data_IF_560516606134
#
_entry.id   IF_560516606134
#
_cell.length_a   1.000
_cell.length_b   1.000
_cell.length_c   1.000
_cell.angle_alpha   90.00
_cell.angle_beta   90.00
_cell.angle_gamma   90.00
#
_symmetry.space_group_name_H-M   'P 1'
#
loop_
_entity.id
_entity.type
_entity.pdbx_description
1 polymer ?
#
# COMPACT_ATOMS: atom_id res chain seq x y z
N UNK A 1 7.89 18.39 8.62
CA UNK A 1 6.61 17.12 8.56
C UNK A 1 6.79 16.39 7.08
N UNK A 2 6.74 15.12 7.43
CA UNK A 2 7.16 14.41 6.20
C UNK A 2 5.80 13.25 6.55
N UNK A 3 6.07 12.21 5.24
CA UNK A 3 4.79 11.93 4.92
C UNK A 3 5.96 10.10 4.79
N UNK A 4 5.28 9.14 5.74
CA UNK A 4 5.32 7.61 5.82
C UNK A 4 4.43 7.17 5.08
N UNK A 5 5.16 6.27 3.79
CA UNK A 5 4.08 5.60 2.94
C UNK A 5 4.15 3.93 3.59
N UNK A 6 2.89 3.54 3.91
CA UNK A 6 2.73 2.31 4.42
C UNK A 6 1.91 1.38 3.80
N UNK A 7 2.48 0.28 3.26
CA UNK A 7 1.33 -0.53 2.39
C UNK A 7 1.40 -1.90 2.93
N UNK A 8 -0.15 -2.54 2.48
CA UNK A 8 -0.85 -3.58 3.31
C UNK A 8 -1.33 -4.49 2.06
N UNK A 9 -1.30 -5.60 2.40
CA UNK A 9 -1.78 -6.55 1.42
C UNK A 9 -2.76 -7.15 2.12
N UNK A 10 -4.30 -7.29 1.41
CA UNK A 10 -5.48 -8.05 2.39
C UNK A 10 -5.66 -9.11 1.29
N UNK A 11 -6.71 -10.14 1.78
CA UNK A 11 -7.17 -11.23 1.36
C UNK A 11 -8.85 -10.70 1.63
N UNK A 12 -9.77 -10.66 0.69
CA UNK A 12 -11.27 -10.23 1.45
C UNK A 12 -11.84 -11.54 1.69
N UNK A 13 -11.12 -12.51 0.59
CA UNK A 13 -11.18 -14.43 1.25
C UNK A 13 -11.27 -14.74 2.61
N UNK A 14 -10.11 -14.77 3.14
CA UNK A 14 -9.56 -15.13 4.22
C UNK A 14 -9.89 -14.53 5.22
N UNK A 15 -10.29 -13.12 4.97
CA UNK A 15 -10.70 -11.91 6.05
C UNK A 15 -9.52 -11.72 6.50
N UNK A 16 -7.85 -11.16 5.98
CA UNK A 16 -7.01 -11.30 6.75
C UNK A 16 -5.93 -10.79 5.89
N UNK A 17 -5.21 -9.87 6.56
CA UNK A 17 -3.74 -8.55 6.17
C UNK A 17 -2.34 -8.97 6.83
N UNK A 18 -1.65 -9.01 5.25
CA UNK A 18 -0.06 -9.00 5.62
C UNK A 18 0.27 -7.91 6.58
N UNK A 19 1.70 -8.13 6.97
CA UNK A 19 2.23 -7.04 8.34
C UNK A 19 1.68 -5.85 7.13
N UNK A 20 1.95 -4.47 8.07
CA UNK A 20 2.39 -3.22 7.35
C UNK A 20 3.51 -3.25 6.90
N UNK A 21 4.12 -2.65 5.68
CA UNK A 21 5.48 -2.71 5.11
C UNK A 21 5.73 -0.66 4.31
N UNK A 22 6.37 -0.46 5.09
CA UNK A 22 6.74 0.68 5.02
C UNK A 22 7.66 0.82 3.64
N UNK A 23 7.23 1.84 2.42
CA UNK A 23 7.04 1.70 1.26
C UNK A 23 7.70 3.24 0.66
N UNK A 24 8.69 4.11 1.83
CA UNK A 24 9.08 5.73 1.15
C UNK A 24 8.59 6.77 2.42
N UNK A 25 9.46 7.41 1.88
CA UNK A 25 9.15 9.19 2.86
C UNK A 25 9.26 10.02 1.55
N UNK A 26 8.02 10.62 2.09
CA UNK A 26 7.47 12.03 1.05
C UNK A 26 7.40 13.23 1.66
N UNK A 27 7.39 14.43 1.05
CA UNK A 27 8.05 15.69 1.45
C UNK A 27 6.10 16.03 1.86
N UNK A 28 4.88 15.91 1.16
CA UNK A 28 3.93 16.28 0.76
C UNK A 28 2.86 15.00 0.35
N UNK A 29 1.96 15.49 1.61
CA UNK A 29 0.59 13.80 1.89
C UNK A 29 0.50 13.61 -0.06
N UNK A 30 0.23 14.99 -0.78
CA UNK A 30 0.28 14.76 -2.90
C UNK A 30 0.79 13.46 -3.14
N UNK A 31 2.08 13.89 -2.77
CA UNK A 31 3.28 12.87 -3.05
C UNK A 31 3.14 11.46 -2.37
N UNK A 32 2.82 11.13 -1.69
CA UNK A 32 2.43 9.91 -0.71
C UNK A 32 1.69 9.23 -1.46
N UNK A 33 0.33 10.06 -1.23
CA UNK A 33 -0.85 9.34 -2.31
C UNK A 33 -1.07 9.09 -3.47
N UNK A 34 -0.34 9.45 -4.23
CA UNK A 34 0.00 9.42 -5.76
C UNK A 34 0.75 8.23 -5.57
N UNK A 35 2.35 8.41 -4.84
CA UNK A 35 3.28 7.10 -4.95
C UNK A 35 2.36 5.58 -3.96
N UNK A 36 1.07 6.37 -2.91
CA UNK A 36 0.48 4.82 -3.14
C UNK A 36 -0.10 4.30 -3.87
N UNK A 37 -0.94 4.77 -4.60
CA UNK A 37 -1.47 4.20 -5.88
C UNK A 37 -0.81 3.55 -6.79
N UNK A 38 0.29 3.82 -6.59
CA UNK A 38 0.86 3.69 -8.06
C UNK A 38 1.60 2.57 -7.64
N UNK A 39 2.12 2.44 -6.05
CA UNK A 39 2.64 1.37 -5.94
C UNK A 39 1.26 0.28 -5.51
N UNK A 40 0.34 0.57 -5.00
CA UNK A 40 -1.05 -0.44 -5.30
C UNK A 40 -1.31 -0.93 -6.40
N UNK A 41 -1.30 -0.44 -7.85
CA UNK A 41 -1.23 -0.97 -8.80
C UNK A 41 -0.54 -1.96 -9.61
N UNK A 42 0.83 -1.49 -8.91
CA UNK A 42 1.94 -2.55 -9.31
C UNK A 42 2.01 -3.83 -8.45
N UNK A 43 1.95 -3.52 -7.51
CA UNK A 43 1.71 -5.06 -6.43
C UNK A 43 0.88 -5.89 -7.26
N UNK A 44 -0.37 -5.49 -7.88
CA UNK A 44 -1.13 -6.28 -8.29
C UNK A 44 -0.67 -6.39 -9.44
N UNK A 45 -0.42 -6.11 -10.29
CA UNK A 45 0.20 -6.47 -11.22
C UNK A 45 1.22 -7.50 -11.45
N UNK A 46 2.15 -7.20 -10.16
CA UNK A 46 2.81 -8.09 -9.90
C UNK A 46 2.09 -9.77 -9.11
N UNK A 47 1.14 -9.62 -8.95
CA UNK A 47 0.78 -10.66 -8.07
C UNK A 47 -0.14 -11.62 -9.18
N UNK A 48 -0.52 -10.56 -10.47
CA UNK A 48 -1.32 -11.44 -11.47
C UNK A 48 -2.91 -11.51 -11.44
N UNK A 49 -3.62 -11.47 -12.40
CA UNK A 49 -4.79 -11.77 -12.53
C UNK A 49 -5.70 -13.13 -11.71
N UNK A 50 -4.66 -13.68 -12.18
CA UNK A 50 -5.08 -15.55 -11.47
C UNK A 50 -4.98 -14.81 -9.78
N UNK A 51 -4.23 -14.73 -9.34
CA UNK A 51 -4.09 -15.01 -7.96
C UNK A 51 -5.08 -13.57 -7.19
N UNK A 52 -5.02 -12.60 -7.94
CA UNK A 52 -5.70 -11.72 -6.70
C UNK A 52 -7.13 -12.04 -7.47
N UNK A 53 -7.54 -12.54 -8.61
CA UNK A 53 -9.14 -13.12 -7.85
C UNK A 53 -9.22 -13.85 -7.41
N UNK A 54 -8.49 -15.17 -7.57
CA UNK A 54 -8.73 -16.36 -6.40
C UNK A 54 -8.45 -15.88 -5.14
N UNK A 55 -7.77 -15.17 -4.31
CA UNK A 55 -7.61 -14.91 -3.12
C UNK A 55 -8.74 -13.43 -3.19
N UNK A 56 -9.16 -12.71 -4.00
CA UNK A 56 -9.84 -11.67 -3.49
C UNK A 56 -8.84 -10.54 -2.68
N UNK A 57 -7.64 -10.55 -3.68
CA UNK A 57 -6.28 -8.83 -2.95
C UNK A 57 -7.25 -8.36 -3.40
N UNK A 58 -6.89 -7.36 -2.09
CA UNK A 58 -7.18 -6.07 -1.90
C UNK A 58 -5.61 -5.15 -1.80
N UNK A 59 -5.18 -4.36 -2.11
CA UNK A 59 -3.61 -3.29 -1.68
C UNK A 59 -4.52 -2.47 -1.25
N UNK A 60 -3.87 -1.96 0.07
CA UNK A 60 -4.28 -0.63 1.26
C UNK A 60 -2.79 -0.10 1.41
N UNK A 61 -3.38 1.35 1.77
CA UNK A 61 -2.17 1.94 2.08
C UNK A 61 -2.42 3.08 2.84
N UNK A 62 -1.50 3.80 3.79
CA UNK A 62 -1.80 4.75 3.89
C UNK A 62 -0.63 5.99 3.95
N UNK A 63 -0.74 6.66 4.30
CA UNK A 63 0.23 8.35 4.55
C UNK A 63 0.14 8.53 6.18
N UNK A 64 0.89 8.39 6.87
CA UNK A 64 1.16 8.28 8.39
C UNK A 64 2.16 10.07 8.63
N UNK A 65 1.88 10.96 9.09
CA UNK A 65 2.67 12.11 9.27
C UNK A 65 3.36 12.12 10.53
N UNK A 66 4.78 11.61 10.14
CA UNK A 66 5.53 12.04 11.23
C UNK A 66 6.72 13.43 11.19
N UNK A 67 7.11 13.91 12.79
CA UNK A 67 8.02 14.73 12.47
C UNK A 67 9.55 14.32 12.48
N UNK A 68 10.57 14.67 11.28
CA UNK A 68 11.70 14.21 10.90
C UNK A 68 12.53 15.69 11.84
N UNK A 69 13.23 15.05 12.69
CA UNK A 69 13.90 15.69 13.93
C UNK A 69 15.22 16.16 13.49
#
# INVERSE_FOLDING_TARGET
>A
MKFLLIMQVCSALHLSCMNEMPAGEYKTHFDCATAGYLNAMGLMRELGEAEVNRSQITVQFKCKTYDSV
#
